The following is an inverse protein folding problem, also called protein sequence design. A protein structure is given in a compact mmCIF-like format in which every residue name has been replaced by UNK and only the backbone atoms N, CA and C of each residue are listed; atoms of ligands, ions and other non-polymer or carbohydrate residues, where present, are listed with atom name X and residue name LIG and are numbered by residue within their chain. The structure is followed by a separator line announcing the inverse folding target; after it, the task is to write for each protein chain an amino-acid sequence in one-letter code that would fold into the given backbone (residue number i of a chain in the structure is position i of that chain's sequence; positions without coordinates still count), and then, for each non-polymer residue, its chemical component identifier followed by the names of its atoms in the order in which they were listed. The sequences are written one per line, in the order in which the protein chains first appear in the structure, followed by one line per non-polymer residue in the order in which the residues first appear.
data_IF_778443655982
#
_entry.id   IF_778443655982
#
_cell.length_a   1.000
_cell.length_b   1.000
_cell.length_c   1.000
_cell.angle_alpha   90.00
_cell.angle_beta   90.00
_cell.angle_gamma   90.00
#
_symmetry.space_group_name_H-M   'P 1'
#
loop_
_entity.id
_entity.type
_entity.pdbx_description
1 polymer ?
#
# COMPACT_ATOMS: atom_id res chain seq x y z
N UNK A 1 -9.45 -23.71 -3.29
CA UNK A 1 -8.78 -24.45 -2.53
C UNK A 1 -9.63 -25.08 -1.43
N UNK A 2 -10.30 -26.36 -1.80
CA UNK A 2 -11.05 -27.18 -0.80
C UNK A 2 -10.71 -27.43 0.70
N UNK A 3 -9.44 -26.86 1.09
CA UNK A 3 -8.50 -27.14 2.11
C UNK A 3 -8.68 -26.00 3.28
N UNK A 4 -8.84 -24.46 2.51
CA UNK A 4 -8.67 -23.62 3.00
C UNK A 4 -10.09 -23.66 4.35
N UNK A 5 -11.02 -23.48 4.23
CA UNK A 5 -12.34 -23.51 5.32
C UNK A 5 -11.96 -24.16 6.45
N UNK A 6 -11.37 -26.13 6.20
CA UNK A 6 -10.83 -26.82 7.11
C UNK A 6 -9.95 -26.52 8.11
N UNK A 7 -9.31 -25.68 7.24
CA UNK A 7 -8.19 -24.98 8.38
C UNK A 7 -8.73 -23.43 9.17
N UNK A 8 -9.55 -22.87 8.67
CA UNK A 8 -10.20 -21.85 9.30
C UNK A 8 -10.97 -22.09 10.49
N UNK A 9 -12.00 -23.53 10.00
CA UNK A 9 -12.46 -23.60 10.99
C UNK A 9 -11.31 -24.43 12.51
N UNK A 10 -10.57 -24.97 12.30
CA UNK A 10 -9.60 -25.29 13.22
C UNK A 10 -9.44 -24.31 13.72
N UNK A 11 -8.30 -23.25 12.96
CA UNK A 11 -7.85 -22.00 13.71
C UNK A 11 -8.98 -21.23 14.25
N UNK A 12 -10.25 -20.81 14.06
CA UNK A 12 -10.85 -20.55 14.90
C UNK A 12 -11.58 -21.21 16.19
N UNK A 13 -11.49 -22.60 15.89
CA UNK A 13 -11.33 -23.53 17.23
C UNK A 13 -10.35 -22.95 18.09
N UNK A 14 -9.22 -22.96 17.61
CA UNK A 14 -8.02 -22.86 18.74
C UNK A 14 -8.15 -21.37 19.21
N UNK A 15 -8.53 -20.47 18.62
CA UNK A 15 -8.55 -19.22 19.29
C UNK A 15 -9.79 -19.32 20.02
N UNK A 16 -10.66 -19.53 20.13
CA UNK A 16 -11.73 -19.93 20.80
C UNK A 16 -11.57 -20.64 22.43
N UNK A 17 -11.15 -21.77 22.32
CA UNK A 17 -10.06 -22.52 23.34
C UNK A 17 -9.22 -21.42 24.09
N UNK A 18 -8.48 -20.70 23.19
CA UNK A 18 -7.56 -19.56 24.01
C UNK A 18 -8.29 -18.28 24.37
N UNK A 19 -9.74 -18.54 24.40
CA UNK A 19 -10.10 -17.57 25.15
C UNK A 19 -10.62 -15.95 24.12
N UNK A 20 -9.79 -16.29 22.86
CA UNK A 20 -9.67 -15.16 21.96
C UNK A 20 -10.85 -14.51 21.32
N UNK A 21 -11.21 -13.18 21.55
CA UNK A 21 -12.90 -12.79 20.72
C UNK A 21 -12.35 -12.43 19.40
N UNK A 22 -12.89 -13.57 18.44
CA UNK A 22 -11.75 -13.71 16.78
C UNK A 22 -13.26 -12.82 16.15
N UNK A 23 -13.39 -12.07 15.46
CA UNK A 23 -14.38 -11.61 14.36
C UNK A 23 -14.37 -12.66 13.15
N UNK A 24 -12.98 -12.44 12.32
CA UNK A 24 -12.72 -12.94 10.99
C UNK A 24 -11.16 -13.88 11.16
N UNK A 25 -11.17 -15.28 10.53
CA UNK A 25 -10.23 -16.05 9.88
C UNK A 25 -10.12 -15.81 8.03
N UNK A 26 -8.88 -15.75 7.68
CA UNK A 26 -8.82 -16.05 6.51
C UNK A 26 -7.76 -17.06 6.09
N UNK A 27 -7.42 -17.75 5.62
CA UNK A 27 -6.20 -18.91 5.45
C UNK A 27 -6.10 -18.55 4.04
N UNK A 28 -4.87 -17.69 3.86
CA UNK A 28 -4.68 -17.10 2.63
C UNK A 28 -4.31 -17.52 1.43
N UNK A 29 -5.17 -17.46 0.17
CA UNK A 29 -4.33 -18.12 -1.30
C UNK A 29 -3.07 -18.01 -1.54
N UNK A 30 -2.55 -16.93 -1.13
CA UNK A 30 -0.80 -16.71 -1.07
C UNK A 30 -0.34 -17.58 -0.02
N UNK A 31 -0.69 -18.42 1.27
CA UNK A 31 0.18 -19.50 1.55
C UNK A 31 -0.53 -20.45 1.09
N UNK A 32 -0.80 -20.93 -0.23
CA UNK A 32 -1.22 -22.43 -0.55
C UNK A 32 -3.06 -22.48 0.65
N UNK A 33 -3.52 -21.44 0.99
CA UNK A 33 -5.14 -21.96 1.37
C UNK A 33 -4.28 -22.73 3.20
N UNK A 34 -3.00 -23.17 3.32
CA UNK A 34 -2.74 -23.75 4.34
C UNK A 34 -1.60 -23.47 5.24
N UNK A 35 -0.64 -22.39 4.63
CA UNK A 35 0.63 -21.97 5.57
C UNK A 35 0.30 -20.74 6.39
N UNK A 36 -0.53 -19.82 5.70
CA UNK A 36 -0.94 -18.36 6.49
C UNK A 36 -2.05 -18.01 6.71
N UNK A 37 -2.09 -17.55 7.93
CA UNK A 37 -3.48 -16.86 8.59
C UNK A 37 -3.22 -15.49 8.78
N UNK A 38 -4.48 -14.78 8.63
CA UNK A 38 -4.55 -13.77 8.87
C UNK A 38 -6.21 -13.71 9.82
N UNK A 39 -6.22 -12.98 11.05
CA UNK A 39 -7.05 -13.20 12.08
C UNK A 39 -7.93 -11.58 12.50
N UNK A 40 -8.54 -11.43 12.48
CA UNK A 40 -9.31 -10.16 12.69
C UNK A 40 -9.80 -10.08 14.05
N UNK A 41 -9.48 -9.44 15.61
CA UNK A 41 -10.06 -9.92 16.99
C UNK A 41 -10.59 -8.63 17.14
N UNK A 42 -11.26 -8.98 18.40
CA UNK A 42 -12.09 -7.57 19.23
C UNK A 42 -10.21 -7.08 20.55
N UNK A 43 -9.41 -6.92 20.05
CA UNK A 43 -8.03 -6.89 21.36
C UNK A 43 -8.52 -6.80 22.61
N UNK A 44 -8.30 -7.74 23.45
CA UNK A 44 -7.82 -7.15 25.11
C UNK A 44 -6.91 -7.44 25.23
N UNK A 45 -6.14 -6.72 26.25
CA UNK A 45 -4.08 -6.78 26.14
C UNK A 45 -4.36 -8.15 26.49
N UNK A 46 -3.24 -8.72 25.80
CA UNK A 46 -1.81 -9.69 25.70
C UNK A 46 -2.74 -10.55 24.66
N UNK A 47 -4.30 -10.28 24.34
CA UNK A 47 -4.83 -11.34 23.21
C UNK A 47 -4.45 -11.70 21.80
N UNK A 48 -4.01 -11.16 21.54
CA UNK A 48 -2.65 -10.79 20.02
C UNK A 48 -1.89 -12.19 20.42
N UNK A 49 -1.28 -11.79 21.20
CA UNK A 49 0.00 -13.08 21.58
C UNK A 49 -0.94 -14.31 21.76
N UNK A 50 -1.53 -14.57 22.54
CA UNK A 50 -2.38 -15.52 22.74
C UNK A 50 -2.98 -16.20 21.50
N UNK A 51 -3.64 -15.04 20.57
CA UNK A 51 -4.08 -15.63 19.23
C UNK A 51 -3.05 -16.15 18.43
N UNK A 52 -1.80 -15.49 18.47
CA UNK A 52 -0.81 -16.19 17.59
C UNK A 52 0.01 -17.97 18.09
N UNK A 53 0.04 -17.42 19.26
CA UNK A 53 -0.02 -18.68 19.72
C UNK A 53 -0.42 -20.37 19.62
N UNK A 54 -2.24 -20.16 19.52
CA UNK A 54 -2.79 -20.69 19.17
C UNK A 54 -3.22 -21.26 18.06
N UNK A 55 -3.22 -19.89 16.96
CA UNK A 55 -2.94 -20.56 15.58
C UNK A 55 -1.88 -21.45 14.89
N UNK A 56 -0.58 -20.90 15.28
CA UNK A 56 0.97 -21.08 15.09
C UNK A 56 0.65 -22.86 15.68
N UNK A 57 0.33 -23.40 16.33
CA UNK A 57 -0.39 -24.74 17.02
C UNK A 57 -1.33 -25.00 16.19
N UNK A 58 -1.88 -24.69 15.10
CA UNK A 58 -2.94 -25.69 14.37
C UNK A 58 -1.80 -26.20 13.31
N UNK A 59 -2.04 -27.20 13.05
CA UNK A 59 -1.20 -28.32 12.22
C UNK A 59 0.07 -28.10 11.52
N UNK A 60 0.31 -27.56 10.18
CA UNK A 60 1.58 -27.15 9.52
C UNK A 60 1.45 -25.88 9.52
N UNK A 61 0.70 -24.47 10.33
CA UNK A 61 0.61 -23.22 10.20
C UNK A 61 2.14 -22.21 10.49
N UNK A 62 2.46 -21.63 9.40
CA UNK A 62 3.84 -21.17 9.25
C UNK A 62 3.90 -19.83 9.33
N UNK A 63 3.08 -18.90 9.24
CA UNK A 63 2.91 -17.35 9.57
C UNK A 63 1.37 -17.23 10.04
N UNK A 64 1.85 -15.83 11.08
CA UNK A 64 0.13 -15.83 11.15
C UNK A 64 0.11 -14.15 11.76
N UNK A 65 -0.88 -13.37 10.81
CA UNK A 65 -0.98 -12.06 11.47
C UNK A 65 -2.26 -11.91 12.14
N UNK A 66 -2.14 -11.01 13.33
CA UNK A 66 -3.50 -10.56 13.68
C UNK A 66 -3.88 -9.03 13.50
N UNK A 67 -4.78 -8.64 13.59
CA UNK A 67 -5.22 -7.59 12.98
C UNK A 67 -6.61 -7.09 13.97
N UNK A 68 -6.77 -6.19 14.09
CA UNK A 68 -7.76 -4.87 14.49
C UNK A 68 -9.25 -5.28 13.57
N UNK A 69 -10.55 -5.90 14.20
CA UNK A 69 -11.52 -5.85 13.64
C UNK A 69 -12.02 -5.21 12.55
N UNK A 70 -11.47 -3.98 12.19
CA UNK A 70 -12.08 -2.81 11.31
C UNK A 70 -11.24 -3.24 10.05
N UNK A 71 -10.15 -4.46 9.81
CA UNK A 71 -9.61 -4.17 9.29
C UNK A 71 -10.10 -5.74 8.42
N UNK A 72 -9.94 -5.79 7.05
CA UNK A 72 -10.50 -6.78 6.41
C UNK A 72 -9.63 -8.12 5.58
N UNK A 73 -9.72 -9.02 6.59
CA UNK A 73 -8.44 -10.06 6.59
C UNK A 73 -8.46 -10.55 4.89
N UNK A 74 -9.32 -10.22 4.39
CA UNK A 74 -9.66 -10.68 2.59
C UNK A 74 -8.74 -9.44 1.89
N UNK A 75 -8.77 -8.52 1.77
CA UNK A 75 -8.18 -7.66 1.14
C UNK A 75 -6.67 -7.61 1.64
N UNK A 76 -5.65 -8.42 0.71
CA UNK A 76 -4.38 -8.06 1.38
C UNK A 76 -3.23 -7.01 1.19
N UNK A 77 -4.28 -5.87 0.73
CA UNK A 77 -3.09 -4.20 1.02
C UNK A 77 -4.15 -4.01 2.41
N UNK A 78 -5.23 -4.13 2.63
CA UNK A 78 -5.83 -3.17 3.69
C UNK A 78 -5.05 -4.41 5.22
N UNK A 79 -4.75 -5.44 5.16
CA UNK A 79 -3.62 -6.32 5.88
C UNK A 79 -2.24 -5.88 5.91
N UNK A 80 -1.62 -4.98 4.66
CA UNK A 80 -0.22 -4.79 4.64
C UNK A 80 -0.22 -3.63 5.20
N UNK A 81 -1.22 -2.65 5.15
CA UNK A 81 -1.08 -1.42 5.63
C UNK A 81 -1.02 -1.25 7.39
N UNK A 82 -2.04 -2.09 7.64
CA UNK A 82 -1.68 -2.48 9.43
C UNK A 82 -0.49 -2.94 9.35
N UNK A 83 0.06 -4.16 9.09
CA UNK A 83 1.39 -4.24 9.30
C UNK A 83 2.27 -3.30 8.93
N UNK A 84 2.41 -2.16 8.46
CA UNK A 84 3.66 -0.89 7.65
C UNK A 84 2.77 -0.50 8.62
N UNK A 85 1.77 -0.10 9.30
CA UNK A 85 2.01 1.26 10.38
C UNK A 85 1.01 1.18 11.63
N UNK A 86 1.15 -0.46 12.19
CA UNK A 86 0.26 -0.44 13.65
C UNK A 86 1.91 -1.53 14.04
N UNK A 87 2.73 -2.35 13.56
CA UNK A 87 3.85 -3.30 13.77
C UNK A 87 5.25 -2.12 14.36
N UNK A 88 5.77 -2.58 15.92
CA UNK A 88 7.04 -2.34 16.02
C UNK A 88 7.84 -4.36 15.79
N UNK A 89 8.63 -3.97 15.15
CA UNK A 89 8.94 -5.70 14.91
C UNK A 89 10.09 -5.83 15.95
N UNK A 90 10.32 -5.24 16.99
CA UNK A 90 10.94 -5.67 18.47
C UNK A 90 10.26 -6.04 19.20
N UNK A 91 8.85 -5.59 19.35
CA UNK A 91 7.91 -6.20 19.77
C UNK A 91 7.02 -6.79 19.75
N UNK A 92 6.52 -6.83 18.36
CA UNK A 92 5.41 -7.02 17.83
C UNK A 92 5.25 -8.65 16.65
N UNK A 93 6.42 -8.76 17.09
CA UNK A 93 7.04 -10.13 15.88
C UNK A 93 7.24 -10.99 16.85
N UNK A 94 6.64 -12.57 16.85
CA UNK A 94 7.53 -13.55 17.53
C UNK A 94 7.29 -14.61 16.25
N UNK A 95 8.66 -15.52 16.87
CA UNK A 95 9.57 -16.13 15.87
C UNK A 95 9.56 -17.06 17.06
N UNK A 96 9.07 -18.76 16.35
CA UNK A 96 9.35 -20.01 16.80
C UNK A 96 9.98 -20.70 15.84
N UNK A 97 11.25 -21.15 16.54
CA UNK A 97 12.41 -21.75 15.70
C UNK A 97 12.32 -22.97 15.69
N UNK A 98 13.17 -24.22 14.86
CA UNK A 98 12.58 -26.03 15.34
C UNK A 98 11.17 -26.21 15.41
N UNK A 99 10.12 -25.67 15.04
CA UNK A 99 9.06 -26.41 15.30
C UNK A 99 8.53 -27.24 14.04
N UNK A 100 7.56 -27.90 14.51
CA UNK A 100 6.93 -28.84 13.22
C UNK A 100 6.65 -28.08 11.96
N UNK A 101 7.22 -29.08 10.82
CA UNK A 101 7.09 -27.78 9.13
C UNK A 101 5.81 -29.15 8.29
N UNK A 102 5.52 -28.85 7.30
CA UNK A 102 5.28 -29.31 6.35
C UNK A 102 6.61 -29.97 5.33
N UNK A 103 6.47 -31.02 4.80
CA UNK A 103 7.73 -31.29 3.99
C UNK A 103 7.58 -30.72 2.66
N UNK A 104 6.56 -30.24 2.41
CA UNK A 104 6.48 -29.73 0.73
C UNK A 104 6.96 -28.23 0.93
N UNK A 105 7.18 -27.64 1.73
CA UNK A 105 7.77 -26.03 2.12
C UNK A 105 9.50 -26.13 1.55
N UNK A 106 9.71 -25.89 0.18
CA UNK A 106 11.10 -25.67 -0.05
C UNK A 106 12.46 -24.72 0.64
N UNK A 107 11.51 -24.42 1.48
CA UNK A 107 12.86 -23.61 2.80
C UNK A 107 13.20 -24.48 3.44
N UNK A 108 12.68 -25.39 3.30
CA UNK A 108 13.23 -26.42 4.79
C UNK A 108 14.56 -27.07 4.36
N UNK A 109 15.46 -27.17 5.01
CA UNK A 109 16.58 -27.61 4.84
C UNK A 109 16.63 -29.29 5.08
N UNK A 110 17.18 -29.92 4.33
CA UNK A 110 16.77 -31.54 4.36
C UNK A 110 17.95 -31.95 4.65
N UNK A 111 18.38 -32.31 6.05
CA UNK A 111 19.57 -33.41 5.76
C UNK A 111 19.12 -34.91 6.25
N UNK A 112 19.56 -35.75 5.76
CA UNK A 112 19.55 -37.41 5.63
C UNK A 112 19.09 -37.51 7.44
N UNK A 113 18.70 -38.15 7.52
CA UNK A 113 18.37 -38.89 8.93
C UNK A 113 18.30 -37.96 10.12
N UNK A 114 17.40 -36.62 9.63
CA UNK A 114 16.60 -35.71 10.33
C UNK A 114 15.51 -35.67 9.90
N UNK A 115 14.25 -35.41 10.73
CA UNK A 115 12.92 -34.92 10.58
C UNK A 115 13.48 -33.35 10.13
N UNK A 116 12.92 -32.70 9.24
CA UNK A 116 13.20 -31.52 8.90
C UNK A 116 12.20 -30.47 10.06
N UNK A 117 12.66 -29.50 10.85
CA UNK A 117 11.91 -28.86 11.60
C UNK A 117 12.26 -26.82 10.48
N UNK A 118 10.80 -26.25 10.58
CA UNK A 118 10.50 -24.75 10.18
C UNK A 118 11.08 -23.79 11.06
N UNK A 119 10.69 -22.48 10.77
CA UNK A 119 10.39 -21.20 11.59
C UNK A 119 8.95 -21.00 11.53
N UNK A 120 8.04 -21.07 12.60
CA UNK A 120 7.52 -20.50 12.78
C UNK A 120 7.09 -18.64 12.81
N UNK A 121 6.27 -17.72 12.61
CA UNK A 121 6.06 -16.40 12.75
C UNK A 121 4.96 -15.81 13.30
N UNK A 122 4.98 -14.99 14.21
CA UNK A 122 3.48 -14.02 14.30
C UNK A 122 3.96 -13.46 14.13
N UNK A 123 2.94 -11.70 13.81
CA UNK A 123 2.86 -10.79 13.64
C UNK A 123 1.74 -9.82 14.58
N UNK A 124 1.32 -9.33 15.39
CA UNK A 124 1.00 -8.48 15.66
C UNK A 124 0.74 -7.42 15.67
N UNK A 125 -0.64 -6.88 14.46
CA UNK A 125 -0.59 -5.95 13.69
C UNK A 125 -1.87 -5.18 14.82
N UNK A 126 -2.20 -5.40 15.89
CA UNK A 126 -3.17 -4.76 16.30
C UNK A 126 -2.48 -3.44 16.91
N UNK A 127 -3.82 -2.44 17.34
CA UNK A 127 -3.64 -0.77 17.92
C UNK A 127 -2.97 -1.25 19.45
N UNK A 128 -2.26 -0.95 19.49
CA UNK A 128 -1.53 -0.49 21.16
C UNK A 128 -2.32 0.10 21.82
N UNK A 129 -2.61 -1.14 22.99
CA UNK A 129 -3.67 -0.30 24.27
C UNK A 129 -3.10 1.14 24.93
N UNK A 130 -1.62 1.14 24.63
CA UNK A 130 -0.81 2.32 25.19
C UNK A 130 -1.08 3.89 24.38
N UNK A 131 -1.42 3.12 23.26
CA UNK A 131 -2.08 4.63 22.08
C UNK A 131 -3.62 4.65 22.26
N UNK A 132 -4.35 5.97 22.12
CA UNK A 132 -5.20 6.48 21.90
C UNK A 132 -5.79 6.19 20.26
N UNK A 133 -7.07 5.34 20.16
CA UNK A 133 -7.36 4.48 18.81
C UNK A 133 -7.32 6.09 17.76
N UNK A 134 -7.87 6.66 18.06
CA UNK A 134 -8.02 8.16 17.32
C UNK A 134 -6.59 8.21 16.61
N UNK A 135 -5.51 8.01 17.22
CA UNK A 135 -4.45 8.08 15.98
C UNK A 135 -4.06 7.01 14.91
N UNK A 136 -4.78 5.80 14.99
CA UNK A 136 -5.01 5.06 13.92
C UNK A 136 -5.94 4.93 13.28
N UNK A 137 -7.00 6.31 13.32
CA UNK A 137 -8.17 6.50 12.17
C UNK A 137 -7.51 7.02 11.12
N UNK A 138 -7.81 6.42 9.65
CA UNK A 138 -7.61 6.53 8.67
C UNK A 138 -8.63 7.56 7.96
N UNK A 139 -7.46 8.19 7.30
CA UNK A 139 -8.24 9.44 6.91
C UNK A 139 -9.37 9.33 5.89
N UNK A 140 -10.73 9.49 6.14
CA UNK A 140 -12.06 9.29 5.20
C UNK A 140 -12.23 10.43 4.61
N UNK A 141 -12.38 10.28 3.38
CA UNK A 141 -13.26 11.54 2.52
C UNK A 141 -14.98 11.63 3.28
N UNK A 142 -15.20 13.32 3.57
CA UNK A 142 -16.45 12.87 3.46
C UNK A 142 -17.74 12.77 2.60
N UNK A 143 -18.68 12.15 2.88
CA UNK A 143 -19.77 11.97 1.69
C UNK A 143 -18.87 10.61 0.33
N UNK A 144 -17.96 10.09 0.79
CA UNK A 144 -17.13 9.03 -0.05
C UNK A 144 -18.04 7.99 -0.67
N UNK A 145 -19.23 7.72 1.20
CA UNK A 145 -20.10 6.68 1.00
C UNK A 145 -21.54 6.94 0.00
N UNK A 146 -21.36 8.03 -0.46
CA UNK A 146 -23.00 8.90 -1.07
C UNK A 146 -22.56 9.03 -2.53
N UNK A 147 -21.58 8.88 -3.05
CA UNK A 147 -20.82 9.08 -4.46
C UNK A 147 -20.59 7.95 -4.87
N UNK A 148 -21.86 7.10 -5.93
CA UNK A 148 -21.69 6.01 -6.65
C UNK A 148 -20.62 6.65 -7.85
N UNK A 149 -19.56 5.86 -8.19
CA UNK A 149 -18.96 6.27 -8.87
C UNK A 149 -19.12 6.38 -10.13
N UNK A 150 -19.72 5.35 -10.46
CA UNK A 150 -20.74 5.22 -12.16
C UNK A 150 -21.60 6.29 -12.20
N UNK A 151 -22.34 7.17 -11.59
CA UNK A 151 -23.16 8.06 -11.41
C UNK A 151 -22.48 9.39 -11.72
N UNK A 152 -21.19 9.37 -11.39
CA UNK A 152 -20.14 10.36 -12.06
C UNK A 152 -19.22 9.77 -13.01
N UNK A 153 -18.69 8.85 -13.28
CA UNK A 153 -17.92 8.69 -14.48
C UNK A 153 -19.03 8.07 -15.78
N UNK A 154 -20.07 8.11 -15.80
CA UNK A 154 -20.76 7.56 -16.94
C UNK A 154 -20.86 6.13 -17.28
N UNK A 155 -21.50 5.79 -17.92
CA UNK A 155 -21.11 4.20 -18.47
C UNK A 155 -19.51 3.99 -18.99
N UNK A 156 -18.47 2.96 -18.98
CA UNK A 156 -17.36 3.12 -18.88
C UNK A 156 -16.88 3.99 -20.06
N UNK A 157 -16.63 5.05 -20.38
CA UNK A 157 -15.37 5.39 -21.71
C UNK A 157 -14.28 4.44 -21.25
N UNK A 158 -13.87 3.04 -21.97
CA UNK A 158 -12.92 2.54 -22.40
C UNK A 158 -12.01 3.68 -22.08
N UNK A 159 -10.99 3.71 -21.30
CA UNK A 159 -9.67 4.16 -21.15
C UNK A 159 -8.94 4.44 -22.89
N UNK A 160 -9.91 5.56 -23.87
CA UNK A 160 -9.23 5.98 -24.86
C UNK A 160 -7.76 5.83 -24.46
N UNK A 161 -6.71 4.86 -24.66
CA UNK A 161 -5.07 4.83 -24.73
C UNK A 161 -4.69 6.29 -24.92
N UNK A 162 -4.66 7.26 -24.28
CA UNK A 162 -3.82 8.43 -24.01
C UNK A 162 -3.92 8.72 -26.07
N UNK A 163 -5.02 9.63 -26.51
CA UNK A 163 -5.02 9.64 -27.81
C UNK A 163 -3.50 10.25 -28.31
N UNK A 164 -2.96 9.36 -29.78
CA UNK A 164 -1.57 9.94 -29.62
C UNK A 164 -1.48 11.55 -30.37
N UNK A 165 -1.67 12.70 -28.98
CA UNK A 165 -1.43 13.65 -29.76
C UNK A 165 -0.61 14.17 -30.07
N UNK A 166 -0.86 15.02 -31.59
CA UNK A 166 0.12 15.25 -32.69
C UNK A 166 1.17 16.06 -31.73
N UNK A 167 2.90 15.48 -32.52
CA UNK A 167 3.81 16.25 -32.01
C UNK A 167 3.60 17.70 -32.01
N UNK A 168 3.10 18.40 -33.43
CA UNK A 168 2.53 19.57 -33.94
C UNK A 168 1.85 20.44 -32.66
N UNK A 169 0.90 19.63 -32.14
CA UNK A 169 -0.28 20.64 -31.51
C UNK A 169 0.62 20.54 -29.73
N UNK A 170 1.71 19.60 -29.36
CA UNK A 170 2.58 19.95 -28.48
C UNK A 170 3.52 20.60 -28.53
N UNK A 171 4.03 21.02 -29.83
CA UNK A 171 5.37 21.86 -30.04
C UNK A 171 4.37 23.07 -29.78
N UNK A 172 3.86 23.80 -30.39
CA UNK A 172 2.51 24.99 -30.58
C UNK A 172 2.53 25.37 -28.83
N UNK A 173 1.84 24.42 -28.17
CA UNK A 173 1.40 24.66 -27.00
C UNK A 173 2.79 24.94 -26.20
N UNK A 174 3.89 24.03 -26.59
CA UNK A 174 5.01 24.54 -25.89
C UNK A 174 5.76 25.42 -26.43
N UNK A 175 5.76 25.80 -26.98
CA UNK A 175 6.32 27.98 -27.33
C UNK A 175 5.29 28.81 -26.68
N UNK A 176 4.09 27.90 -26.74
CA UNK A 176 2.73 29.04 -25.91
C UNK A 176 3.33 29.10 -24.14
N UNK A 177 3.62 27.79 -23.87
CA UNK A 177 3.60 27.71 -22.45
C UNK A 177 5.44 28.84 -22.15
N UNK A 178 6.08 28.51 -22.91
CA UNK A 178 7.35 28.76 -22.98
C UNK A 178 7.18 30.38 -22.93
N UNK A 179 5.98 30.94 -23.52
CA UNK A 179 5.63 32.32 -23.52
C UNK A 179 5.33 33.11 -22.01
N UNK A 180 4.53 32.16 -21.47
CA UNK A 180 4.08 32.70 -20.33
C UNK A 180 5.02 32.27 -19.35
N UNK A 181 5.32 31.59 -18.74
CA UNK A 181 6.72 30.93 -17.73
C UNK A 181 7.93 31.97 -17.72
N UNK A 182 8.11 32.82 -18.94
CA UNK A 182 9.05 33.72 -19.25
C UNK A 182 8.50 34.92 -18.71
N UNK A 183 7.24 35.61 -18.83
CA UNK A 183 7.03 36.41 -17.88
C UNK A 183 6.85 36.73 -16.20
N UNK A 184 6.46 35.20 -15.95
CA UNK A 184 5.56 34.90 -14.63
C UNK A 184 6.02 33.25 -14.21
N UNK A 185 6.71 33.07 -13.03
CA UNK A 185 7.03 31.99 -12.72
C UNK A 185 5.28 31.38 -12.28
N UNK A 186 4.94 30.12 -12.72
CA UNK A 186 3.71 29.39 -12.43
C UNK A 186 3.57 28.09 -12.10
N UNK A 187 2.72 27.48 -11.52
CA UNK A 187 2.56 26.57 -11.18
C UNK A 187 1.95 25.44 -12.12
N UNK A 188 2.33 23.82 -12.23
CA UNK A 188 1.40 23.56 -13.29
C UNK A 188 0.41 23.90 -12.68
N UNK A 189 -0.38 23.35 -11.85
CA UNK A 189 -2.32 23.71 -12.04
C UNK A 189 -2.34 24.44 -12.61
N UNK A 190 -1.82 26.05 -12.60
CA UNK A 190 -2.16 27.31 -13.50
C UNK A 190 -2.52 27.01 -14.67
N UNK A 191 -1.10 26.44 -15.11
CA UNK A 191 -0.96 25.76 -16.39
C UNK A 191 -1.60 25.24 -17.07
N UNK A 192 -2.21 23.96 -16.40
CA UNK A 192 -3.02 23.42 -16.85
C UNK A 192 -4.32 24.03 -17.15
N UNK A 193 -4.70 25.00 -15.92
CA UNK A 193 -6.20 25.89 -16.22
C UNK A 193 -6.11 26.87 -17.06
N UNK A 194 -5.05 27.07 -17.60
CA UNK A 194 -4.83 28.33 -18.73
C UNK A 194 -4.92 27.84 -20.04
N UNK A 195 -4.55 26.39 -19.75
CA UNK A 195 -4.36 25.58 -21.18
C UNK A 195 -5.58 24.65 -21.15
N UNK A 196 -6.14 24.53 -20.14
CA UNK A 196 -7.76 23.76 -19.92
C UNK A 196 -8.25 23.15 -21.63
N UNK A 197 -8.34 24.12 -22.47
CA UNK A 197 -8.70 23.70 -23.93
C UNK A 197 -8.10 22.19 -24.32
N UNK A 198 -6.74 22.60 -24.49
CA UNK A 198 -5.85 21.58 -24.77
C UNK A 198 -6.01 20.07 -24.56
N UNK A 199 -6.71 19.99 -22.86
CA UNK A 199 -5.94 19.08 -22.50
C UNK A 199 -4.88 18.81 -21.10
N UNK A 200 -5.12 17.82 -20.06
CA UNK A 200 -4.33 18.22 -19.15
C UNK A 200 -2.80 17.10 -19.58
N UNK A 201 -3.18 15.89 -20.91
CA UNK A 201 -2.51 15.09 -21.23
C UNK A 201 -1.00 16.00 -21.79
N UNK A 202 -1.90 16.84 -22.86
CA UNK A 202 -1.12 18.18 -23.80
C UNK A 202 -0.02 18.86 -22.75
N UNK A 203 -0.49 19.44 -22.17
CA UNK A 203 0.39 19.95 -21.19
C UNK A 203 1.27 19.85 -20.44
N UNK A 204 1.03 18.60 -20.34
CA UNK A 204 2.31 17.47 -19.82
C UNK A 204 3.25 17.04 -20.52
N UNK A 205 2.68 17.09 -21.71
CA UNK A 205 4.01 16.00 -22.88
C UNK A 205 4.90 17.50 -23.56
N UNK A 206 4.17 18.94 -23.63
CA UNK A 206 4.84 20.43 -23.56
C UNK A 206 5.56 20.64 -22.49
N UNK A 207 5.66 20.71 -21.43
CA UNK A 207 6.25 20.57 -20.30
C UNK A 207 7.79 19.61 -20.35
N UNK A 208 7.15 18.20 -21.24
CA UNK A 208 7.94 17.41 -21.10
C UNK A 208 9.39 17.60 -22.19
N UNK A 209 8.68 18.10 -23.38
CA UNK A 209 9.27 18.84 -24.13
C UNK A 209 10.32 20.53 -24.29
N UNK A 210 9.95 20.91 -23.44
CA UNK A 210 10.70 22.19 -22.78
C UNK A 210 11.40 21.75 -21.80
N UNK A 211 11.51 20.24 -20.88
CA UNK A 211 12.39 20.32 -20.23
C UNK A 211 13.71 19.30 -20.99
N UNK A 212 13.31 18.65 -22.07
CA UNK A 212 13.67 17.96 -23.01
C UNK A 212 15.30 18.73 -23.64
N UNK A 213 14.59 19.74 -24.00
CA UNK A 213 15.01 20.87 -24.80
C UNK A 213 16.00 21.53 -23.90
N UNK A 214 15.98 21.51 -22.65
CA UNK A 214 17.23 22.36 -21.49
C UNK A 214 16.26 23.32 -20.97
N UNK A 215 15.50 23.91 -21.35
CA UNK A 215 14.37 25.66 -21.19
C UNK A 215 13.59 25.37 -19.91
N UNK A 216 13.40 24.49 -19.54
CA UNK A 216 12.57 24.04 -18.15
C UNK A 216 13.29 24.21 -16.99
N UNK A 217 13.13 25.26 -16.07
CA UNK A 217 13.38 24.85 -14.44
C UNK A 217 12.29 25.14 -13.89
N UNK A 218 13.00 25.70 -12.06
CA UNK A 218 11.88 25.84 -11.32
C UNK A 218 12.54 26.90 -10.11
N UNK A 219 11.81 28.09 -9.81
CA UNK A 219 11.97 28.47 -8.54
C UNK A 219 12.07 28.36 -7.46
N UNK A 220 12.29 29.01 -6.43
CA UNK A 220 12.72 28.45 -5.14
C UNK A 220 11.11 28.10 -4.23
N UNK A 221 10.37 28.65 -5.04
CA UNK A 221 9.33 27.56 -4.39
C UNK A 221 8.19 26.35 -5.53
N UNK A 222 8.73 25.93 -6.60
CA UNK A 222 8.65 24.85 -7.19
C UNK A 222 7.49 25.47 -8.60
N UNK A 223 7.64 26.70 -8.75
CA UNK A 223 6.57 26.92 -9.89
C UNK A 223 7.78 27.00 -11.44
N UNK A 224 7.24 26.66 -12.09
CA UNK A 224 7.63 26.29 -13.72
C UNK A 224 8.51 27.56 -14.03
N UNK A 225 9.69 28.14 -14.55
CA UNK A 225 10.17 29.37 -15.02
C UNK A 225 11.23 28.86 -16.38
N UNK A 226 11.71 29.37 -16.97
CA UNK A 226 12.94 29.47 -18.01
C UNK A 226 14.17 29.25 -17.26
N UNK A 227 15.31 28.33 -17.99
CA UNK A 227 16.29 28.06 -17.20
C UNK A 227 17.27 29.52 -17.89
N UNK A 228 18.02 30.21 -16.31
CA UNK A 228 18.82 31.46 -16.51
C UNK A 228 18.01 32.34 -16.43
N UNK A 229 16.59 32.42 -16.57
CA UNK A 229 15.75 33.66 -16.00
C UNK A 229 16.45 34.38 -14.61
N UNK A 230 15.58 35.38 -14.42
CA UNK A 230 15.57 36.07 -13.03
C UNK A 230 14.56 35.10 -11.96
N UNK A 231 13.95 34.32 -12.32
CA UNK A 231 13.28 33.75 -11.49
C UNK A 231 13.68 32.28 -11.00
N UNK A 232 14.73 31.86 -11.98
CA UNK A 232 15.77 30.80 -11.86
C UNK A 232 16.06 30.04 -10.62
N UNK A 233 15.77 29.14 -9.69
CA UNK A 233 16.42 29.21 -8.40
C UNK A 233 17.46 28.53 -8.53
N UNK A 234 18.96 29.14 -7.67
CA UNK A 234 20.48 28.48 -7.71
C UNK A 234 20.62 27.44 -7.19
N UNK A 235 20.72 26.19 -8.06
CA UNK A 235 21.40 25.18 -6.90
C UNK A 235 21.97 25.53 -6.14
N UNK A 236 21.85 24.67 -4.80
CA UNK A 236 22.71 25.23 -3.53
C UNK A 236 24.54 24.71 -3.42
N UNK A 237 24.80 26.02 -3.78
CA UNK A 237 26.42 24.79 -3.99
C UNK A 237 26.83 23.93 -2.94
N UNK A 238 26.99 22.58 -4.01
CA UNK A 238 27.10 21.58 -3.53
C UNK A 238 28.39 21.36 -1.96
N UNK A 239 28.31 21.27 -1.21
CA UNK A 239 28.60 20.83 -0.19
C UNK A 239 29.56 19.30 -0.45
N UNK A 240 31.06 19.86 -0.75
CA UNK A 240 31.88 18.89 -1.05
C UNK A 240 32.08 17.86 0.30
#
# INVERSE_FOLDING_TARGET
WPSGPIYEAAVRRALHEAGVQTTAVNITPGGCCHWHAIIAVKPLPGDAKNAMMAALSVADMKHVVVVDEEIDVFDGVDVEWAIATRVQADKDVMIVSGARSKPLDPSLVIVPGHIPTTSKMGIDATISDDIPRERYERIAYAYADQINLEDVLGEGGTKEGAEDISPDIVSDLAERIRTVIEKEPLYYAILAERFSNEGFQAVGRALGLLHERGELWQDHLGQFCLVGSEFAAVPPSGRG
#
